data_IF_662795197352
#
_entry.id   IF_662795197352
#
_cell.length_a   1.000
_cell.length_b   1.000
_cell.length_c   1.000
_cell.angle_alpha   90.00
_cell.angle_beta   90.00
_cell.angle_gamma   90.00
#
_symmetry.space_group_name_H-M   'P 1'
#
loop_
_entity.id
_entity.type
_entity.pdbx_description
1 polymer ?
#
# COMPACT_ATOMS: atom_id res chain seq x y z
N UNK A 1 15.87 -3.38 -46.94
CA UNK A 1 15.71 -4.21 -45.89
C UNK A 1 15.15 -3.61 -45.06
N UNK A 2 13.45 -3.51 -45.23
CA UNK A 2 12.63 -2.20 -44.36
C UNK A 2 11.76 -3.10 -43.18
N UNK A 3 12.47 -3.73 -42.12
CA UNK A 3 11.79 -4.46 -41.25
C UNK A 3 12.18 -4.00 -39.78
N UNK A 4 12.51 -2.50 -39.37
CA UNK A 4 12.38 -2.57 -38.13
C UNK A 4 10.81 -1.85 -37.61
N UNK A 5 10.68 -2.94 -37.03
CA UNK A 5 9.68 -2.54 -36.19
C UNK A 5 8.75 -1.57 -35.97
N UNK A 6 6.93 -1.59 -35.99
CA UNK A 6 6.13 -0.75 -35.51
C UNK A 6 6.65 -0.55 -33.87
N UNK A 7 7.05 0.56 -33.89
CA UNK A 7 7.01 0.71 -32.43
C UNK A 7 5.23 0.75 -31.36
N UNK A 8 6.02 0.13 -30.23
CA UNK A 8 4.66 -0.24 -29.74
C UNK A 8 3.98 1.14 -28.92
N UNK A 9 2.50 1.00 -29.26
CA UNK A 9 1.89 1.87 -28.42
C UNK A 9 2.41 2.46 -26.89
N UNK A 10 2.27 3.45 -26.94
CA UNK A 10 2.11 4.36 -25.68
C UNK A 10 1.39 3.49 -24.51
N UNK A 11 0.57 3.29 -24.68
CA UNK A 11 -0.54 2.34 -23.72
C UNK A 11 -0.35 0.97 -23.19
N UNK A 12 0.42 0.04 -25.12
CA UNK A 12 1.01 -1.15 -24.58
C UNK A 12 2.02 -0.91 -23.83
N UNK A 13 2.75 0.06 -24.00
CA UNK A 13 4.13 0.20 -22.72
C UNK A 13 3.80 0.14 -21.71
N UNK A 14 2.94 1.32 -21.29
CA UNK A 14 1.93 1.63 -20.06
C UNK A 14 1.59 0.07 -19.21
N UNK A 15 0.71 -0.79 -19.81
CA UNK A 15 0.43 -2.14 -19.46
C UNK A 15 1.85 -2.69 -19.23
N UNK A 16 2.65 -2.97 -19.96
CA UNK A 16 3.76 -4.31 -19.91
C UNK A 16 4.67 -3.32 -18.86
N UNK A 17 4.53 -2.14 -18.46
CA UNK A 17 5.30 -1.68 -17.34
C UNK A 17 4.61 -1.98 -15.82
N UNK A 18 3.51 -1.49 -16.22
CA UNK A 18 2.80 -1.94 -14.35
C UNK A 18 2.32 -3.18 -14.39
N UNK A 19 2.72 -4.02 -15.23
CA UNK A 19 3.21 -5.49 -15.18
C UNK A 19 3.89 -5.53 -14.54
N UNK A 20 5.23 -5.24 -14.77
CA UNK A 20 6.31 -4.96 -13.50
C UNK A 20 6.73 -4.74 -12.93
N UNK A 21 6.42 -3.28 -12.49
CA UNK A 21 5.89 -2.86 -10.91
C UNK A 21 5.14 -3.96 -10.01
N UNK A 22 3.87 -4.36 -10.88
CA UNK A 22 2.92 -4.72 -9.93
C UNK A 22 3.47 -6.29 -9.33
N UNK A 23 4.59 -7.22 -10.13
CA UNK A 23 5.42 -8.65 -10.32
C UNK A 23 6.49 -8.12 -9.06
N UNK A 24 7.04 -6.97 -9.15
CA UNK A 24 7.97 -6.41 -8.06
C UNK A 24 8.00 -7.38 -6.62
N UNK A 25 9.15 -7.84 -6.78
CA UNK A 25 9.43 -8.63 -5.67
C UNK A 25 9.47 -7.86 -4.03
N UNK A 26 9.02 -7.90 -3.00
CA UNK A 26 8.68 -7.62 -1.60
C UNK A 26 10.11 -6.91 -1.41
N UNK A 27 10.37 -5.75 -1.09
CA UNK A 27 11.64 -5.35 -0.96
C UNK A 27 12.80 -4.80 -2.05
N UNK A 28 12.07 -5.03 -2.82
CA UNK A 28 13.08 -4.84 -4.57
C UNK A 28 12.23 -4.00 -5.69
N UNK A 29 11.10 -2.91 -5.12
CA UNK A 29 9.92 -2.01 -5.61
C UNK A 29 10.72 -0.89 -5.93
N UNK A 30 11.85 -0.21 -5.66
CA UNK A 30 12.68 0.46 -5.83
C UNK A 30 13.78 0.54 -7.12
N UNK A 31 14.55 -0.72 -7.21
CA UNK A 31 15.09 -1.10 -7.97
C UNK A 31 14.34 -2.08 -9.39
N UNK A 32 13.16 -2.63 -9.45
CA UNK A 32 12.20 -2.19 -10.32
C UNK A 32 11.50 -1.36 -11.00
N UNK A 33 11.38 -0.31 -10.21
CA UNK A 33 11.08 1.40 -10.71
C UNK A 33 12.34 2.06 -11.36
N UNK A 34 13.41 1.70 -10.87
CA UNK A 34 14.34 2.49 -11.53
C UNK A 34 15.02 1.40 -13.08
N UNK A 35 14.90 -0.13 -12.71
CA UNK A 35 14.93 -0.52 -13.88
C UNK A 35 14.13 0.10 -15.32
N UNK A 36 12.80 -0.10 -15.10
CA UNK A 36 11.56 0.34 -15.59
C UNK A 36 11.72 1.68 -16.43
N UNK A 37 11.81 2.31 -15.40
CA UNK A 37 12.29 4.20 -15.70
C UNK A 37 13.33 4.16 -16.90
N UNK A 38 14.55 3.52 -16.88
CA UNK A 38 15.28 3.21 -17.94
C UNK A 38 15.16 2.78 -18.90
N UNK A 39 14.41 1.91 -19.05
CA UNK A 39 13.67 1.02 -19.96
C UNK A 39 12.91 1.68 -21.04
N UNK A 40 11.67 2.81 -20.37
CA UNK A 40 11.04 3.33 -20.76
C UNK A 40 11.28 4.59 -21.58
N UNK A 41 12.10 5.37 -20.58
CA UNK A 41 12.90 6.56 -21.13
C UNK A 41 12.22 7.59 -21.49
N UNK A 42 11.11 7.69 -20.65
CA UNK A 42 9.89 8.85 -20.21
C UNK A 42 9.31 8.96 -19.37
N UNK A 43 10.05 9.22 -18.52
CA UNK A 43 9.36 10.03 -16.92
C UNK A 43 7.77 10.47 -16.55
N UNK A 44 7.45 11.20 -17.79
CA UNK A 44 5.90 11.31 -18.15
C UNK A 44 4.58 10.52 -18.18
N UNK A 45 4.79 9.38 -19.00
CA UNK A 45 4.55 8.56 -19.39
C UNK A 45 4.07 7.61 -17.94
N UNK A 46 5.60 6.84 -16.86
CA UNK A 46 5.72 6.64 -16.18
C UNK A 46 4.63 6.79 -15.19
N UNK A 47 4.46 8.44 -15.14
CA UNK A 47 3.82 8.84 -14.07
C UNK A 47 2.64 8.95 -13.63
N UNK A 48 2.26 9.04 -15.12
CA UNK A 48 0.57 9.12 -15.47
C UNK A 48 0.19 7.76 -15.44
N UNK A 49 0.83 7.24 -16.59
CA UNK A 49 0.61 5.38 -16.85
C UNK A 49 0.33 5.13 -15.96
N UNK A 50 1.45 4.68 -15.05
CA UNK A 50 1.80 3.55 -14.34
C UNK A 50 1.41 3.85 -12.64
N UNK A 51 0.80 5.32 -12.35
CA UNK A 51 0.56 5.99 -10.96
C UNK A 51 -0.34 4.58 -10.10
N UNK A 52 -0.88 4.20 -10.82
CA UNK A 52 -2.36 3.22 -10.69
C UNK A 52 -1.70 1.90 -9.97
N UNK A 53 -0.39 1.32 -10.73
CA UNK A 53 0.43 0.17 -10.27
C UNK A 53 0.81 -0.09 -9.20
N UNK A 54 1.45 1.29 -9.10
CA UNK A 54 2.08 1.92 -7.90
C UNK A 54 1.29 2.09 -6.36
N UNK A 55 -0.26 2.66 -7.01
CA UNK A 55 -1.17 2.37 -5.77
C UNK A 55 -1.21 1.03 -4.93
N UNK A 56 -2.07 -0.66 -6.45
CA UNK A 56 -2.32 -0.75 -6.21
C UNK A 56 -1.35 -1.90 -5.81
N UNK A 57 0.36 -1.87 -6.10
CA UNK A 57 1.53 -2.99 -5.45
C UNK A 57 1.62 -2.71 -4.29
N UNK A 58 1.28 -1.31 -3.51
CA UNK A 58 2.15 -0.96 -1.83
C UNK A 58 0.65 -1.54 -1.01
N UNK A 59 -1.00 -1.28 -1.84
CA UNK A 59 -2.25 -1.50 -1.15
C UNK A 59 -2.06 -3.68 -0.86
N UNK A 60 -1.24 -4.49 -1.97
CA UNK A 60 -1.56 -5.87 -2.38
C UNK A 60 -0.43 -5.91 -1.05
N UNK A 61 0.80 -5.25 -1.35
CA UNK A 61 1.81 -5.66 -0.33
C UNK A 61 1.58 -4.73 1.32
N UNK A 62 0.58 -4.70 1.57
CA UNK A 62 0.20 -3.95 3.03
C UNK A 62 1.42 -3.11 3.27
N UNK A 63 1.67 -2.05 2.78
CA UNK A 63 2.82 -1.19 3.03
C UNK A 63 2.69 -0.40 3.74
N UNK A 64 3.80 -0.76 4.82
CA UNK A 64 3.83 0.00 6.17
C UNK A 64 4.05 1.83 5.83
N UNK A 65 2.92 2.45 6.39
CA UNK A 65 2.95 4.06 6.78
C UNK A 65 3.34 4.78 7.96
N UNK A 66 4.48 5.04 8.21
CA UNK A 66 4.33 5.80 9.07
C UNK A 66 3.39 7.48 9.48
N UNK A 67 2.82 7.41 10.28
CA UNK A 67 1.74 8.70 9.95
C UNK A 67 2.17 8.75 11.96
N UNK A 68 2.75 10.24 12.10
CA UNK A 68 3.05 11.22 13.23
C UNK A 68 4.51 9.79 13.76
N UNK A 69 3.73 9.25 15.23
CA UNK A 69 5.13 8.29 15.78
C UNK A 69 4.66 7.04 15.48
N UNK A 70 3.56 6.71 15.29
CA UNK A 70 2.76 5.60 14.82
C UNK A 70 2.78 4.93 13.34
N UNK A 71 3.15 3.63 13.29
CA UNK A 71 2.55 2.88 11.73
C UNK A 71 1.14 2.38 11.50
N UNK A 72 0.72 2.30 10.46
CA UNK A 72 -0.42 1.89 9.93
C UNK A 72 0.25 1.01 8.11
N UNK A 73 -1.37 0.07 7.75
CA UNK A 73 -1.15 -0.58 7.06
C UNK A 73 -1.68 0.30 5.62
N UNK A 74 -0.49 0.74 4.71
CA UNK A 74 -2.16 0.83 3.42
C UNK A 74 -2.56 -0.10 2.67
N UNK A 75 -4.12 -0.47 2.35
CA UNK A 75 -5.00 -1.40 2.53
C UNK A 75 -5.82 -1.27 1.18
N UNK A 76 -6.61 -1.95 0.96
CA UNK A 76 -7.70 -1.46 0.38
C UNK A 76 -8.71 -1.57 1.35
N UNK A 77 -8.78 -1.87 2.47
CA UNK A 77 -9.51 -2.06 3.69
C UNK A 77 -9.77 -0.22 4.10
N UNK A 78 -7.97 0.39 4.10
CA UNK A 78 -8.12 1.72 4.38
C UNK A 78 -8.43 3.07 3.65
N UNK A 79 -8.31 2.25 2.60
CA UNK A 79 -8.47 3.70 1.53
C UNK A 79 -9.80 3.95 1.02
N UNK A 80 -9.32 5.49 0.98
CA UNK A 80 -10.85 6.47 1.23
C UNK A 80 -10.86 6.83 -0.54
N UNK A 81 -11.01 8.05 -0.61
CA UNK A 81 -11.09 8.79 -1.79
C UNK A 81 -9.38 9.17 -2.06
N UNK A 82 -9.23 8.97 -3.52
CA UNK A 82 -8.18 8.83 -4.48
C UNK A 82 -6.71 8.41 -3.44
N UNK A 83 -5.76 9.12 -3.16
CA UNK A 83 -4.69 8.41 -2.58
C UNK A 83 -4.54 9.14 -0.57
N UNK A 84 -5.81 8.68 -0.16
CA UNK A 84 -5.87 8.82 1.10
C UNK A 84 -6.23 7.96 2.03
N UNK A 85 -5.95 7.59 3.06
CA UNK A 85 -6.17 6.00 3.90
C UNK A 85 -6.56 6.32 5.54
N UNK A 86 -7.21 5.83 5.69
CA UNK A 86 -7.59 5.63 7.44
C UNK A 86 -6.83 5.23 7.88
N UNK A 87 -5.83 5.74 9.30
CA UNK A 87 -5.79 5.29 10.59
C UNK A 87 -6.38 4.84 11.59
N UNK A 88 -7.50 3.96 11.63
CA UNK A 88 -8.41 3.31 12.64
C UNK A 88 -8.25 3.92 13.90
N UNK A 89 -6.89 3.08 14.69
CA UNK A 89 -6.70 3.21 15.63
C UNK A 89 -6.24 4.45 16.19
N UNK A 90 -6.00 5.46 15.64
CA UNK A 90 -5.70 6.65 15.86
C UNK A 90 -6.83 7.77 15.78
N UNK A 91 -7.55 7.39 14.98
CA UNK A 91 -8.67 7.95 14.12
C UNK A 91 -8.73 9.32 13.11
N UNK A 92 -7.34 8.40 12.55
CA UNK A 92 -6.48 9.82 11.27
C UNK A 92 -7.02 9.24 10.25
N UNK A 93 -6.95 10.23 9.29
CA UNK A 93 -6.92 10.05 7.86
C UNK A 93 -6.05 11.15 6.92
N UNK A 94 -4.93 10.56 6.77
CA UNK A 94 -3.92 10.91 5.79
C UNK A 94 -4.06 10.79 4.69
N UNK A 95 -3.33 11.50 3.33
CA UNK A 95 -2.79 11.15 2.29
C UNK A 95 -0.87 10.46 1.93
N UNK A 96 -1.04 9.13 1.45
CA UNK A 96 0.01 8.96 1.16
C UNK A 96 0.49 8.32 -0.80
N UNK A 97 1.78 9.03 -0.53
CA UNK A 97 2.63 9.33 -1.58
C UNK A 97 2.90 7.83 -2.10
N UNK A 98 2.33 6.81 -2.80
CA UNK A 98 2.70 5.67 -3.07
C UNK A 98 4.34 5.84 -4.14
N UNK A 99 4.82 6.48 -4.61
CA UNK A 99 5.95 6.79 -5.11
C UNK A 99 6.99 6.80 -3.85
N UNK A 100 6.86 8.19 -3.23
CA UNK A 100 7.77 8.14 -2.03
C UNK A 100 8.00 6.88 -1.08
N UNK A 101 6.54 6.74 -0.92
CA UNK A 101 5.76 5.87 0.61
C UNK A 101 6.42 6.42 1.92
N UNK A 102 5.62 8.04 1.91
CA UNK A 102 5.60 8.50 2.72
C UNK A 102 3.73 9.36 3.03
N UNK A 103 3.87 9.13 4.17
CA UNK A 103 2.35 10.16 4.30
C UNK A 103 2.50 11.47 5.09
N UNK A 104 1.32 12.09 4.55
CA UNK A 104 1.33 13.23 4.96
C UNK A 104 -0.37 13.90 5.52
N UNK A 105 -0.35 15.40 5.32
CA UNK A 105 -2.10 15.86 5.78
C UNK A 105 -2.78 15.10 6.46
N UNK A 106 -2.21 14.23 7.42
CA UNK A 106 -2.57 13.84 8.88
C UNK A 106 -3.71 14.86 9.28
N UNK A 107 -5.11 14.18 9.66
CA UNK A 107 -6.19 15.12 10.47
C UNK A 107 -7.40 14.33 10.49
N UNK A 108 -7.94 14.41 11.96
CA UNK A 108 -8.98 13.54 12.31
C UNK A 108 -10.07 13.14 11.28
N UNK A 109 -10.25 12.03 11.41
CA UNK A 109 -11.30 11.10 11.24
C UNK A 109 -12.53 10.37 11.76
N UNK A 110 -13.94 10.26 10.89
CA UNK A 110 -14.72 9.69 11.59
C UNK A 110 -14.52 7.93 11.57
N UNK A 111 -14.67 7.64 12.45
CA UNK A 111 -14.86 5.89 12.41
C UNK A 111 -16.40 5.56 12.60
N UNK A 112 -16.76 4.04 12.35
CA UNK A 112 -18.23 3.58 12.72
C UNK A 112 -18.48 3.45 13.88
N UNK A 113 -19.19 4.64 14.79
CA UNK A 113 -19.13 4.05 16.05
C UNK A 113 -19.67 2.76 16.27
N UNK A 114 -20.64 2.41 15.74
CA UNK A 114 -21.37 1.13 16.23
C UNK A 114 -20.45 0.14 15.97
N UNK A 115 -19.38 -0.02 15.18
CA UNK A 115 -18.59 -1.49 15.57
C UNK A 115 -17.47 -0.84 16.03
N UNK A 116 -16.96 0.03 16.55
CA UNK A 116 -15.63 0.43 16.79
C UNK A 116 -15.15 -0.03 18.07
N UNK A 117 -16.10 -0.39 19.28
CA UNK A 117 -16.05 -1.18 20.46
C UNK A 117 -15.49 -2.36 20.48
N UNK A 118 -15.79 -2.92 18.91
CA UNK A 118 -15.57 -4.53 18.67
C UNK A 118 -14.31 -4.26 17.94
N UNK A 119 -14.27 -3.47 16.90
CA UNK A 119 -12.93 -3.39 16.07
C UNK A 119 -11.48 -3.06 17.66
N UNK A 120 -11.62 -1.74 18.26
CA UNK A 120 -10.88 -1.67 19.63
C UNK A 120 -10.78 -2.99 20.20
N UNK A 121 -11.60 -3.33 20.91
CA UNK A 121 -11.37 -5.12 21.63
C UNK A 121 -10.41 -6.17 20.39
N UNK A 122 -10.74 -6.02 19.36
CA UNK A 122 -10.27 -7.15 18.84
C UNK A 122 -8.55 -6.65 18.11
N UNK A 123 -8.19 -5.52 17.82
CA UNK A 123 -7.17 -4.66 17.57
C UNK A 123 -6.33 -4.71 19.05
N UNK A 124 -6.88 -4.64 19.97
CA UNK A 124 -5.95 -5.08 21.56
C UNK A 124 -5.11 -6.17 21.14
N UNK A 125 -6.16 -7.30 20.95
CA UNK A 125 -5.83 -8.67 21.68
C UNK A 125 -4.78 -9.11 20.10
N UNK A 126 -5.40 -9.06 18.54
CA UNK A 126 -4.14 -9.01 17.71
C UNK A 126 -2.95 -8.33 17.89
N UNK A 127 -2.65 -7.38 18.37
CA UNK A 127 -1.67 -6.75 18.66
C UNK A 127 -0.59 -7.38 19.69
N UNK A 128 -1.23 -8.20 20.93
CA UNK A 128 -0.52 -8.87 21.76
C UNK A 128 0.23 -10.22 20.91
N UNK A 129 -0.85 -11.09 19.84
CA UNK A 129 -0.69 -12.03 19.01
C UNK A 129 0.23 -11.23 18.29
N UNK A 130 0.61 -10.67 17.09
CA UNK A 130 1.11 -9.78 16.28
C UNK A 130 2.84 -10.04 17.07
N UNK A 131 2.69 -8.95 18.44
CA UNK A 131 4.02 -8.96 18.80
C UNK A 131 4.64 -10.63 19.47
N UNK A 132 3.98 -11.25 19.79
CA UNK A 132 4.30 -12.75 20.17
C UNK A 132 4.57 -13.32 18.97
N UNK A 133 4.35 -13.42 18.31
CA UNK A 133 4.85 -14.55 16.35
C UNK A 133 5.38 -13.82 15.58
N UNK A 134 5.33 -12.74 15.03
CA UNK A 134 5.98 -11.64 13.89
C UNK A 134 7.00 -11.04 14.44
N UNK A 135 8.19 -11.11 14.35
CA UNK A 135 9.52 -9.96 15.28
C UNK A 135 9.01 -8.59 14.21
N UNK A 136 8.75 -8.65 13.65
CA UNK A 136 8.94 -6.74 12.95
C UNK A 136 7.13 -6.62 12.12
N UNK A 137 6.52 -7.48 12.87
CA UNK A 137 4.82 -7.79 12.79
C UNK A 137 4.19 -6.16 12.83
N UNK A 138 3.66 -5.70 11.77
CA UNK A 138 2.22 -4.83 11.76
C UNK A 138 1.15 -5.30 11.88
N UNK A 139 0.04 -4.32 12.58
CA UNK A 139 -1.17 -4.48 12.47
C UNK A 139 -2.21 -3.68 12.54
N UNK A 140 -2.93 -3.55 11.09
CA UNK A 140 -4.05 -2.14 11.44
C UNK A 140 -5.22 -3.09 11.16
N UNK A 141 -6.81 -2.92 11.88
CA UNK A 141 -7.70 -3.71 12.37
C UNK A 141 -8.62 -2.47 11.82
N UNK A 142 -9.51 -2.68 10.53
CA UNK A 142 -10.30 -1.80 10.38
C UNK A 142 -11.70 -2.44 10.68
N UNK A 143 -12.88 -1.53 10.67
CA UNK A 143 -14.35 -2.26 10.87
C UNK A 143 -15.41 -1.44 10.10
N UNK A 144 -16.43 -1.69 9.64
CA UNK A 144 -17.46 -1.43 9.40
C UNK A 144 -19.02 -1.75 10.15
N UNK A 145 -19.52 -1.14 9.80
CA UNK A 145 -21.61 -1.93 9.74
C UNK A 145 -22.53 -1.36 9.24
N UNK A 146 -23.23 -2.43 8.45
CA UNK A 146 -24.71 -2.26 7.38
C UNK A 146 -25.31 -3.40 7.74
N UNK A 147 -26.77 -3.01 7.44
CA UNK A 147 -27.92 -3.98 7.81
C UNK A 147 -27.70 -4.59 9.22
N UNK A 148 -27.14 -3.92 10.11
CA UNK A 148 -26.72 -4.98 11.21
C UNK A 148 -26.07 -5.91 11.47
N UNK A 149 -24.73 -5.72 10.36
CA UNK A 149 -23.79 -6.74 10.50
C UNK A 149 -22.87 -5.57 10.81
N UNK A 150 -21.94 -6.24 11.53
CA UNK A 150 -20.09 -5.77 12.10
C UNK A 150 -19.59 -6.64 11.24
N UNK A 151 -18.65 -6.47 10.71
CA UNK A 151 -17.37 -6.32 9.43
C UNK A 151 -16.18 -5.97 9.98
N UNK A 152 -15.36 -6.77 10.71
CA UNK A 152 -14.24 -6.95 11.22
C UNK A 152 -13.06 -7.13 10.01
N UNK A 153 -12.12 -6.48 9.76
CA UNK A 153 -10.60 -6.73 8.77
C UNK A 153 -9.47 -6.81 9.89
N UNK A 154 -8.83 -7.75 9.60
CA UNK A 154 -7.30 -7.66 10.37
C UNK A 154 -6.67 -7.66 9.29
N UNK A 155 -5.58 -6.90 9.13
CA UNK A 155 -4.52 -6.99 8.36
C UNK A 155 -3.07 -6.91 8.87
N UNK A 156 -2.28 -8.04 8.73
CA UNK A 156 -0.86 -7.96 9.64
C UNK A 156 -0.20 -8.30 8.34
N UNK A 157 1.16 -7.57 8.61
CA UNK A 157 1.82 -7.67 7.59
C UNK A 157 3.23 -7.07 8.17
N UNK A 158 4.12 -8.31 8.03
CA UNK A 158 5.69 -8.68 8.78
C UNK A 158 7.11 -8.76 7.69
N UNK A 159 8.01 -8.18 7.42
CA UNK A 159 8.99 -8.13 6.63
C UNK A 159 10.26 -8.05 7.24
N UNK A 160 11.05 -8.70 6.53
CA UNK A 160 12.33 -8.64 6.49
C UNK A 160 13.15 -8.63 5.36
N UNK A 161 14.12 -7.40 5.16
CA UNK A 161 14.47 -7.37 3.78
C UNK A 161 16.33 -7.08 3.99
N UNK A 162 17.16 -7.80 3.48
CA UNK A 162 18.67 -8.05 3.72
C UNK A 162 18.94 -8.16 2.12
N UNK A 163 19.44 -7.03 1.91
CA UNK A 163 20.43 -6.54 0.62
C UNK A 163 21.27 -7.43 0.38
N UNK A 164 22.29 -6.92 1.25
CA UNK A 164 23.20 -7.58 1.29
C UNK A 164 23.81 -8.60 1.35
N UNK A 165 22.81 -9.80 1.83
CA UNK A 165 22.46 -11.10 1.71
C UNK A 165 21.36 -11.66 0.64
N UNK A 166 21.32 -10.44 -0.37
CA UNK A 166 20.29 -11.17 -1.81
C UNK A 166 19.28 -11.75 -1.28
N UNK A 167 18.08 -11.35 -0.13
CA UNK A 167 16.97 -11.71 0.18
C UNK A 167 16.21 -10.79 0.79
#
# INVERSE_FOLDING_TARGET
MSGYSEQIPDREKIRIISNFIKSAPPGEFNEVFNDVRVLLDNDQLLKEGASSAFSQYNMEQFTPAKVNDDTVLVTTHGQAEGSKYLDPRNKLKFKYDHLRKEASEASSATVDDHAEPFRAALDKYVQGYVKDHYPNGIVTVYSSSSGGQIKLTVCIEDHKFSPRNFW
#
